data_IF_753215542179
#
_entry.id   IF_753215542179
#
_cell.length_a   1.000
_cell.length_b   1.000
_cell.length_c   1.000
_cell.angle_alpha   90.00
_cell.angle_beta   90.00
_cell.angle_gamma   90.00
#
_symmetry.space_group_name_H-M   'P 1'
#
loop_
_entity.id
_entity.type
_entity.pdbx_description
1 polymer ?
#
# COMPACT_ATOMS: atom_id res chain seq x y z
N UNK A 1 -1.46 -27.00 -12.86
CA UNK A 1 -1.45 -26.00 -12.00
C UNK A 1 -1.45 -26.44 -10.56
N UNK A 2 -1.41 -27.85 -10.18
CA UNK A 2 -1.05 -28.16 -9.04
C UNK A 2 -0.11 -28.88 -8.28
N UNK A 3 1.38 -28.25 -9.07
CA UNK A 3 2.54 -28.10 -9.14
C UNK A 3 3.22 -26.80 -9.02
N UNK A 4 2.46 -25.68 -9.50
CA UNK A 4 3.47 -24.48 -9.47
C UNK A 4 3.64 -24.03 -7.60
N UNK A 5 5.05 -24.18 -7.67
CA UNK A 5 5.28 -23.32 -6.42
C UNK A 5 5.41 -24.34 -5.20
N UNK A 6 5.80 -25.65 -4.83
CA UNK A 6 6.57 -25.88 -3.38
C UNK A 6 7.55 -25.14 -3.65
N UNK A 7 7.01 -23.72 -3.11
CA UNK A 7 8.33 -23.02 -2.30
C UNK A 7 9.28 -23.53 -1.40
N UNK A 8 10.22 -24.22 -1.55
CA UNK A 8 11.17 -24.58 0.15
C UNK A 8 11.24 -22.91 0.62
N UNK A 9 11.12 -22.95 1.43
CA UNK A 9 10.64 -21.54 2.43
C UNK A 9 11.76 -21.70 3.55
N UNK A 10 12.40 -22.87 3.99
CA UNK A 10 13.30 -23.28 5.12
C UNK A 10 14.58 -22.49 5.42
N UNK A 11 14.98 -21.83 3.62
CA UNK A 11 16.20 -20.92 3.71
C UNK A 11 16.12 -19.41 4.12
N UNK A 12 14.84 -19.25 3.96
CA UNK A 12 14.16 -17.82 3.98
C UNK A 12 13.48 -17.06 5.09
N UNK A 13 12.93 -18.36 5.89
CA UNK A 13 12.35 -18.04 6.87
C UNK A 13 12.91 -17.18 8.12
N UNK A 14 14.18 -18.30 8.18
CA UNK A 14 15.30 -17.52 9.39
C UNK A 14 15.60 -16.63 9.41
N UNK A 15 15.71 -15.69 8.25
CA UNK A 15 16.30 -14.85 7.90
C UNK A 15 14.93 -13.72 7.98
N UNK A 16 14.32 -13.73 7.88
CA UNK A 16 12.41 -12.80 7.61
C UNK A 16 12.50 -12.64 9.01
N UNK A 17 12.14 -13.77 9.76
CA UNK A 17 12.16 -13.94 11.16
C UNK A 17 13.46 -13.26 11.96
N UNK A 18 14.36 -13.43 11.60
CA UNK A 18 15.49 -12.45 12.18
C UNK A 18 15.11 -10.87 12.16
N UNK A 19 14.86 -10.51 11.07
CA UNK A 19 14.95 -8.99 10.39
C UNK A 19 13.11 -8.57 11.37
N UNK A 20 12.24 -9.63 11.06
CA UNK A 20 10.63 -8.91 11.53
C UNK A 20 11.22 -8.91 13.48
N UNK A 21 11.99 -9.87 14.25
CA UNK A 21 12.33 -9.74 15.40
C UNK A 21 13.50 -8.14 15.58
N UNK A 22 14.38 -7.78 14.94
CA UNK A 22 14.95 -6.81 14.97
C UNK A 22 14.23 -5.53 15.00
N UNK A 23 13.40 -5.86 13.53
CA UNK A 23 12.53 -4.04 13.78
C UNK A 23 11.77 -4.51 15.05
N UNK A 24 11.38 -5.29 15.41
CA UNK A 24 10.14 -5.02 16.46
C UNK A 24 11.11 -4.47 18.27
N UNK A 25 12.21 -5.27 18.09
CA UNK A 25 13.19 -5.03 19.18
C UNK A 25 13.63 -3.20 18.91
N UNK A 26 14.35 -3.15 17.95
CA UNK A 26 14.76 -2.05 17.51
C UNK A 26 14.25 -1.00 16.95
N UNK A 27 12.84 -0.92 16.71
CA UNK A 27 12.32 0.01 15.97
C UNK A 27 13.08 0.88 14.55
N UNK A 28 12.65 2.35 14.64
CA UNK A 28 13.29 2.72 13.32
C UNK A 28 14.38 2.71 13.53
N UNK A 29 15.26 2.80 14.22
CA UNK A 29 17.12 2.35 14.15
C UNK A 29 17.15 1.42 13.02
N UNK A 30 16.50 -0.09 13.63
CA UNK A 30 16.45 -0.99 12.92
C UNK A 30 16.07 -1.39 11.31
N UNK A 31 15.18 -0.11 11.41
CA UNK A 31 14.20 -0.48 9.74
C UNK A 31 15.56 0.54 9.30
N UNK A 32 15.98 1.51 9.18
CA UNK A 32 16.68 2.30 8.64
C UNK A 32 18.44 1.49 8.79
N UNK A 33 18.58 0.63 9.47
CA UNK A 33 20.34 0.05 8.67
C UNK A 33 19.81 -1.05 7.68
N UNK A 34 18.35 -1.64 7.48
CA UNK A 34 18.25 -2.36 6.88
C UNK A 34 17.97 -1.74 5.60
N UNK A 35 17.03 -0.76 5.41
CA UNK A 35 17.01 0.52 4.28
C UNK A 35 18.25 0.96 3.50
N UNK A 36 19.23 1.01 4.85
CA UNK A 36 20.75 1.42 3.84
C UNK A 36 21.42 0.31 3.79
N UNK A 37 21.04 -0.67 3.92
CA UNK A 37 21.72 -2.04 3.59
C UNK A 37 21.43 -2.72 2.34
N UNK A 38 19.82 -3.17 2.16
CA UNK A 38 18.67 -3.45 1.08
C UNK A 38 18.16 -2.51 0.28
N UNK A 39 17.66 -1.59 0.71
CA UNK A 39 17.13 -0.67 -0.44
C UNK A 39 17.85 1.03 -0.71
N UNK A 40 19.08 1.02 -0.49
CA UNK A 40 20.06 1.83 -0.99
C UNK A 40 19.86 3.43 -0.12
N UNK A 41 19.01 3.13 0.93
CA UNK A 41 18.66 4.32 1.66
C UNK A 41 20.26 5.15 2.15
N UNK A 42 20.16 6.47 1.59
CA UNK A 42 21.12 7.17 1.66
C UNK A 42 21.33 7.67 3.30
N UNK A 43 22.64 8.15 3.77
CA UNK A 43 22.91 8.14 5.59
C UNK A 43 22.23 9.44 5.57
N UNK A 44 21.37 9.76 6.29
CA UNK A 44 20.51 11.26 6.82
C UNK A 44 19.42 11.16 5.76
N UNK A 45 19.06 10.33 4.85
CA UNK A 45 17.93 10.78 3.92
C UNK A 45 16.81 10.06 5.11
N UNK A 46 15.73 11.38 5.29
CA UNK A 46 14.05 10.58 5.72
C UNK A 46 13.60 8.83 5.28
N UNK A 47 13.41 8.41 6.33
CA UNK A 47 12.41 6.96 5.55
C UNK A 47 11.07 7.38 5.34
N UNK A 48 10.45 8.38 5.90
CA UNK A 48 9.37 9.04 5.02
C UNK A 48 9.77 9.75 3.77
N UNK A 49 8.53 9.58 3.25
CA UNK A 49 8.86 10.67 1.97
C UNK A 49 8.11 12.03 2.07
N UNK A 50 8.30 13.29 1.53
CA UNK A 50 7.88 14.18 2.27
C UNK A 50 7.06 14.66 1.51
N UNK A 51 5.80 15.34 1.48
CA UNK A 51 4.82 15.73 0.62
C UNK A 51 5.10 16.41 -0.72
N UNK A 52 6.55 17.51 -0.64
CA UNK A 52 6.84 18.44 -1.46
C UNK A 52 7.42 17.17 -2.50
N UNK A 53 8.26 16.19 -2.23
CA UNK A 53 8.49 15.09 -2.50
C UNK A 53 7.49 14.38 -3.68
N UNK A 54 6.29 13.91 -2.81
CA UNK A 54 5.34 13.60 -3.69
C UNK A 54 4.55 13.83 -4.52
N UNK A 55 4.20 15.78 -4.43
CA UNK A 55 3.79 16.59 -5.07
C UNK A 55 4.92 16.77 -6.66
N UNK A 56 5.91 16.95 -6.44
CA UNK A 56 7.30 16.96 -7.36
C UNK A 56 7.10 16.07 -8.33
N UNK A 57 7.17 14.62 -7.65
CA UNK A 57 6.67 13.33 -8.30
C UNK A 57 5.35 13.65 -9.82
N UNK A 58 4.70 14.07 -8.75
CA UNK A 58 3.25 14.36 -9.74
C UNK A 58 3.45 15.48 -10.74
N UNK A 59 4.15 16.42 -10.62
CA UNK A 59 4.59 17.66 -11.63
C UNK A 59 5.36 17.22 -12.55
N UNK A 60 6.48 16.11 -12.81
CA UNK A 60 7.35 15.41 -13.41
C UNK A 60 6.88 14.68 -14.66
N UNK A 61 5.83 13.97 -14.13
CA UNK A 61 5.12 12.53 -15.26
C UNK A 61 4.64 13.23 -15.84
N UNK A 62 4.50 12.41 -17.61
CA UNK A 62 4.19 13.44 -18.59
C UNK A 62 2.59 13.35 -18.58
N UNK A 63 1.40 14.66 -19.14
CA UNK A 63 0.32 14.29 -19.46
C UNK A 63 -0.70 13.12 -19.40
N UNK A 64 -0.14 12.26 -20.83
CA UNK A 64 -0.91 11.78 -21.22
C UNK A 64 -0.82 10.29 -20.00
N UNK A 65 0.68 10.18 -19.32
CA UNK A 65 0.53 9.48 -17.91
C UNK A 65 -0.34 9.94 -17.00
N UNK A 66 -0.35 11.09 -16.35
CA UNK A 66 -1.87 11.77 -15.83
C UNK A 66 -3.01 11.28 -15.97
N UNK A 67 -2.80 11.23 -17.40
CA UNK A 67 -4.48 11.38 -18.05
C UNK A 67 -5.05 9.52 -17.91
N UNK A 68 -3.68 8.67 -18.43
CA UNK A 68 -4.04 6.89 -17.49
C UNK A 68 -4.14 6.67 -16.61
N UNK A 69 -3.66 7.33 -15.83
CA UNK A 69 -3.89 7.52 -13.95
C UNK A 69 -5.25 7.48 -13.65
N UNK A 70 -5.60 8.74 -14.05
CA UNK A 70 -6.93 8.77 -13.53
C UNK A 70 -8.00 8.38 -14.38
N UNK A 71 -7.62 8.09 -15.37
CA UNK A 71 -8.72 7.01 -15.94
C UNK A 71 -8.93 5.42 -15.43
N UNK A 72 -7.35 4.87 -14.77
CA UNK A 72 -7.77 3.67 -14.61
C UNK A 72 -8.48 3.79 -13.02
N UNK A 73 -7.97 5.09 -12.19
CA UNK A 73 -8.24 5.53 -11.53
C UNK A 73 -9.76 5.36 -10.86
N UNK A 74 -10.79 5.59 -12.09
CA UNK A 74 -11.98 6.07 -12.13
C UNK A 74 -12.68 4.68 -12.08
N UNK A 75 -11.58 3.69 -12.84
CA UNK A 75 -12.64 2.87 -13.48
C UNK A 75 -12.56 1.32 -12.03
N UNK A 76 -11.07 1.47 -11.79
CA UNK A 76 -11.17 0.80 -10.28
C UNK A 76 -12.06 1.40 -9.37
N UNK A 77 -12.56 2.53 -8.89
CA UNK A 77 -13.08 3.23 -7.91
C UNK A 77 -14.58 2.87 -8.54
N UNK A 78 -15.04 2.45 -9.31
CA UNK A 78 -16.16 2.53 -9.51
C UNK A 78 -16.56 0.85 -9.90
N UNK A 79 -15.44 0.00 -9.89
CA UNK A 79 -16.13 -1.72 -9.57
C UNK A 79 -15.34 -1.85 -8.20
N UNK A 80 -14.97 -1.36 -7.61
CA UNK A 80 -14.98 -1.12 -5.68
C UNK A 80 -16.48 -0.56 -5.36
N UNK A 81 -16.41 0.13 -5.73
CA UNK A 81 -17.92 0.96 -4.82
C UNK A 81 -19.14 -0.23 -5.47
N UNK A 82 -19.11 -1.07 -6.68
CA UNK A 82 -20.17 -2.08 -6.91
C UNK A 82 -19.85 -3.21 -5.74
N UNK A 83 -18.83 -3.41 -5.59
CA UNK A 83 -18.33 -4.65 -4.59
C UNK A 83 -18.28 -4.49 -3.05
N UNK A 84 -18.50 -2.90 -2.60
CA UNK A 84 -18.88 -2.67 -1.55
C UNK A 84 -19.79 -3.45 -0.52
N UNK A 85 -19.71 -4.39 0.66
CA UNK A 85 -20.61 -5.11 1.23
C UNK A 85 -21.81 -3.94 2.13
N UNK A 86 -22.77 -4.03 1.80
CA UNK A 86 -23.78 -3.51 2.69
C UNK A 86 -23.76 -4.10 4.19
N UNK A 87 -23.97 -3.07 5.17
CA UNK A 87 -24.02 -3.58 6.47
C UNK A 87 -25.93 -4.12 6.12
N UNK A 88 -26.34 -4.70 6.89
CA UNK A 88 -27.75 -5.77 7.01
C UNK A 88 -28.36 -6.02 8.36
N UNK A 89 -29.94 -5.48 8.53
CA UNK A 89 -30.43 -6.03 9.74
C UNK A 89 -32.21 -6.52 9.39
N UNK A 90 -32.26 -7.90 9.88
CA UNK A 90 -33.64 -8.55 9.52
C UNK A 90 -34.04 -8.83 10.90
N UNK A 91 -35.63 -8.58 11.22
CA UNK A 91 -36.08 -9.39 11.76
C UNK A 91 -36.51 -11.18 11.90
N UNK A 92 -35.76 -11.87 12.74
CA UNK A 92 -36.21 -12.89 12.50
C UNK A 92 -37.53 -13.89 12.85
N UNK A 93 -37.73 -13.37 14.30
CA UNK A 93 -38.95 -13.74 14.88
C UNK A 93 -39.43 -12.27 15.40
N UNK A 94 -40.95 -11.90 16.23
CA UNK A 94 -41.22 -11.11 16.96
C UNK A 94 -39.99 -10.51 17.86
N UNK A 95 -39.38 -9.60 17.85
CA UNK A 95 -38.73 -8.81 18.78
C UNK A 95 -37.25 -9.17 18.75
N UNK A 96 -36.77 -10.10 17.70
CA UNK A 96 -35.75 -10.73 17.92
C UNK A 96 -35.29 -10.61 15.84
N UNK A 97 -34.60 -9.43 16.32
CA UNK A 97 -33.76 -8.89 15.10
C UNK A 97 -31.87 -9.41 14.66
N UNK A 98 -31.83 -10.16 13.69
CA UNK A 98 -30.48 -10.48 13.53
C UNK A 98 -29.67 -9.42 12.21
N UNK A 99 -28.12 -9.04 12.10
CA UNK A 99 -27.62 -8.80 11.36
C UNK A 99 -26.17 -8.96 10.86
N UNK A 100 -25.86 -8.42 9.87
CA UNK A 100 -24.21 -8.14 9.33
C UNK A 100 -23.92 -6.53 9.56
N UNK A 101 -22.99 -6.49 10.28
CA UNK A 101 -22.68 -4.81 10.62
C UNK A 101 -20.78 -4.77 9.48
N UNK A 102 -20.70 -4.29 8.59
CA UNK A 102 -19.62 -3.98 8.01
C UNK A 102 -19.10 -2.75 8.14
N UNK A 103 -17.61 -2.45 8.71
CA UNK A 103 -16.89 -1.53 8.74
C UNK A 103 -15.50 -1.91 8.27
N UNK A 104 -14.94 -0.54 7.97
CA UNK A 104 -13.42 -0.55 7.20
C UNK A 104 -12.51 -0.94 8.49
N UNK A 105 -11.24 -1.40 8.07
CA UNK A 105 -10.23 -1.53 8.78
C UNK A 105 -10.29 0.19 9.67
N UNK A 106 -9.11 -0.16 10.51
CA UNK A 106 -8.74 1.56 11.07
C UNK A 106 -7.63 1.55 9.96
N UNK A 107 -6.79 0.92 10.18
CA UNK A 107 -5.59 0.96 9.02
C UNK A 107 -5.48 0.40 8.23
N UNK A 108 -4.26 0.37 6.85
CA UNK A 108 -3.75 -0.10 5.89
C UNK A 108 -2.55 -0.35 5.48
N UNK A 109 -1.26 -1.05 5.50
CA UNK A 109 -0.07 -1.00 4.94
C UNK A 109 -0.33 -1.47 3.74
N UNK A 110 0.45 -0.74 2.35
CA UNK A 110 0.32 -1.17 0.98
C UNK A 110 1.56 -1.10 0.66
N UNK A 111 1.95 -2.32 0.42
CA UNK A 111 3.31 -2.68 0.05
C UNK A 111 3.48 -2.55 -1.87
N UNK A 112 4.17 -1.83 -2.22
CA UNK A 112 4.46 -1.77 -3.21
C UNK A 112 6.06 -2.08 -3.79
N UNK A 113 6.28 -3.33 -4.46
CA UNK A 113 7.40 -3.68 -4.95
C UNK A 113 8.31 -2.61 -5.72
N UNK A 114 9.45 -1.95 -5.15
CA UNK A 114 10.84 -1.70 -5.92
C UNK A 114 11.08 -2.29 -7.10
N UNK A 115 12.33 -2.16 -7.96
CA UNK A 115 13.12 -2.89 -9.29
C UNK A 115 13.07 -2.11 -10.50
N UNK A 116 13.06 -2.45 -11.34
CA UNK A 116 13.52 -2.16 -12.62
C UNK A 116 12.55 -1.05 -13.46
N UNK A 117 11.61 -1.53 -13.44
CA UNK A 117 10.27 -1.10 -13.94
C UNK A 117 9.03 -0.50 -12.26
N UNK A 118 8.62 0.56 -12.94
CA UNK A 118 7.74 1.46 -12.01
C UNK A 118 6.70 0.50 -11.82
N UNK A 119 5.64 0.46 -10.50
CA UNK A 119 4.40 -0.34 -10.65
C UNK A 119 3.52 0.50 -9.87
N UNK A 120 3.08 1.28 -10.43
CA UNK A 120 1.99 2.41 -10.50
C UNK A 120 0.49 2.06 -9.97
N UNK A 121 0.50 0.74 -10.84
CA UNK A 121 -0.96 -0.04 -11.00
C UNK A 121 -1.06 -0.31 -9.24
N UNK A 122 0.26 -1.06 -8.73
CA UNK A 122 0.00 -1.78 -7.40
C UNK A 122 -0.84 -0.90 -6.12
N UNK A 123 -0.01 1.13 -6.71
CA UNK A 123 -0.95 1.85 -5.56
C UNK A 123 -2.05 1.87 -5.84
N UNK A 124 -2.71 1.98 -7.22
CA UNK A 124 -3.92 2.15 -7.46
C UNK A 124 -5.13 0.99 -6.91
N UNK A 125 -4.51 -0.06 -6.98
CA UNK A 125 -5.03 -1.41 -6.67
C UNK A 125 -5.27 -1.89 -5.38
N UNK A 126 -4.12 -1.10 -4.20
CA UNK A 126 -4.21 -1.35 -3.37
C UNK A 126 -4.72 -0.21 -2.53
N UNK A 127 -4.41 1.03 -2.51
CA UNK A 127 -4.99 2.41 -2.20
C UNK A 127 -6.26 2.67 -2.34
N UNK A 128 -6.54 1.79 -3.73
CA UNK A 128 -8.25 2.57 -3.82
C UNK A 128 -9.27 1.84 -3.11
N UNK A 129 -9.17 0.62 -3.13
CA UNK A 129 -10.08 -0.36 -2.43
C UNK A 129 -10.27 0.09 -0.75
N UNK A 130 -9.11 0.31 -0.28
CA UNK A 130 -9.10 0.96 1.30
C UNK A 130 -9.44 2.57 1.06
N UNK A 131 -9.43 3.27 0.38
CA UNK A 131 -10.24 4.71 0.27
C UNK A 131 -11.63 4.57 0.12
N UNK A 132 -11.94 3.69 -0.85
CA UNK A 132 -13.43 3.06 -0.91
C UNK A 132 -13.79 2.40 0.20
N UNK A 133 -13.26 1.09 0.81
CA UNK A 133 -13.77 0.89 1.80
C UNK A 133 -14.33 1.39 3.10
N UNK A 134 -13.51 3.13 3.35
CA UNK A 134 -13.17 4.33 4.16
C UNK A 134 -12.32 3.75 5.29
N UNK A 135 -11.16 3.70 5.04
CA UNK A 135 -9.91 3.34 5.75
C UNK A 135 -9.49 4.33 6.35
N UNK A 136 -9.26 4.76 7.27
CA UNK A 136 -8.66 5.90 7.73
C UNK A 136 -6.96 6.83 7.39
N UNK A 137 -6.53 5.27 8.42
CA UNK A 137 -5.05 5.05 8.11
C UNK A 137 -4.49 4.48 7.03
N UNK A 138 -3.37 4.95 5.61
CA UNK A 138 -3.26 4.35 4.78
C UNK A 138 -2.01 4.34 4.81
N UNK A 139 -0.55 3.77 4.89
CA UNK A 139 0.39 3.85 4.63
C UNK A 139 0.98 3.41 3.65
N UNK A 140 2.07 3.63 2.63
CA UNK A 140 2.05 3.13 1.02
C UNK A 140 3.93 2.96 1.76
N UNK A 141 3.84 2.26 1.37
CA UNK A 141 5.59 1.31 1.42
C UNK A 141 6.22 1.12 0.61
N UNK A 142 7.08 1.32 -0.53
CA UNK A 142 8.10 0.87 -1.53
C UNK A 142 9.53 1.41 -1.55
N UNK A 143 10.38 0.46 -1.98
CA UNK A 143 11.58 0.52 -1.77
C UNK A 143 12.18 1.02 -3.02
N UNK A 144 12.68 2.21 -3.17
CA UNK A 144 13.54 3.34 -4.04
C UNK A 144 12.17 3.42 -5.38
N UNK A 145 11.19 4.04 -4.56
CA UNK A 145 10.08 4.48 -5.23
C UNK A 145 10.87 5.24 -6.44
N UNK A 146 9.90 4.77 -7.95
CA UNK A 146 10.35 5.79 -9.07
C UNK A 146 9.15 6.85 -9.27
N UNK A 147 9.52 7.67 -9.39
CA UNK A 147 8.71 9.24 -10.28
C UNK A 147 6.87 8.64 -9.94
N UNK A 148 6.66 7.72 -11.08
CA UNK A 148 5.76 7.24 -11.55
C UNK A 148 4.84 6.59 -10.26
N UNK A 149 5.21 5.77 -10.00
CA UNK A 149 4.74 5.00 -7.98
C UNK A 149 4.26 6.76 -7.07
N UNK A 150 5.33 7.41 -7.12
CA UNK A 150 4.98 9.02 -6.41
C UNK A 150 3.96 9.53 -6.67
N UNK A 151 3.80 9.58 -8.06
CA UNK A 151 2.77 10.31 -8.83
C UNK A 151 1.36 9.40 -8.55
N UNK A 152 1.40 8.45 -9.01
CA UNK A 152 0.09 7.63 -8.49
C UNK A 152 -0.36 7.87 -6.84
N UNK A 153 0.45 7.67 -6.06
CA UNK A 153 0.21 7.80 -4.52
C UNK A 153 -0.13 9.19 -4.23
N UNK A 154 0.81 10.47 -4.87
CA UNK A 154 -0.17 11.89 -5.32
C UNK A 154 -1.29 12.29 -5.73
N UNK A 155 -1.97 11.31 -7.06
CA UNK A 155 -2.50 11.69 -6.93
C UNK A 155 -4.22 11.41 -7.09
N UNK A 156 -4.01 10.24 -5.33
CA UNK A 156 -4.60 9.17 -4.29
C UNK A 156 -5.08 10.05 -3.50
N UNK A 157 -4.45 10.92 -2.86
CA UNK A 157 -3.63 11.59 -1.53
C UNK A 157 -3.18 10.90 -0.59
N UNK A 158 -2.27 10.15 -0.73
CA UNK A 158 -1.65 9.31 0.29
C UNK A 158 -0.26 10.11 1.10
N UNK A 159 -1.16 10.62 1.94
CA UNK A 159 0.08 11.48 2.76
C UNK A 159 1.14 10.67 3.67
N UNK A 160 0.68 9.47 3.67
CA UNK A 160 2.05 8.51 4.65
C UNK A 160 2.89 7.39 3.53
N UNK A 161 3.76 7.91 2.65
CA UNK A 161 5.07 7.09 1.96
C UNK A 161 6.11 6.97 2.71
N UNK A 162 6.59 5.50 2.66
CA UNK A 162 8.04 5.34 3.45
C UNK A 162 8.59 4.18 1.86
N UNK A 163 10.25 5.00 1.79
CA UNK A 163 10.77 4.95 1.18
C UNK A 163 11.81 3.51 1.58
N UNK A 164 10.72 2.33 2.21
CA UNK A 164 11.20 1.01 2.58
C UNK A 164 10.84 -0.30 2.24
N UNK A 165 11.54 -1.46 1.91
CA UNK A 165 10.55 -2.70 1.37
C UNK A 165 11.51 -3.74 2.40
#
# INVERSE_FOLDING_TARGET
>A
LAARGAADLSRVEPVVRKIVAAVRKGGDRKLRAYAEQFDGLANGQPIQVSREEIDAAWKSVSPEFKAALKQAARNIRRYCQWQLPKSWTREMASGLKVGQLVRPLDSVGCYVPGGRYPLPSTVLMTVIPALVAGVRDIAVVSPKPAPETLAAAAMLGVERFYRIG
#
